data_IF_254789336124
#
_entry.id   IF_254789336124
#
_cell.length_a   1.000
_cell.length_b   1.000
_cell.length_c   1.000
_cell.angle_alpha   90.00
_cell.angle_beta   90.00
_cell.angle_gamma   90.00
#
_symmetry.space_group_name_H-M   'P 1'
#
loop_
_entity.id
_entity.type
_entity.pdbx_description
1 polymer ?
#
# COMPACT_ATOMS: atom_id res chain seq x y z
N UNK A 1 10.35 33.83 -8.23
CA UNK A 1 10.30 32.65 -7.56
C UNK A 1 11.09 32.53 -6.89
N UNK A 2 11.70 32.94 -5.59
CA UNK A 2 13.24 33.02 -4.83
C UNK A 2 12.94 33.30 -3.45
N UNK A 3 11.74 32.78 -2.95
CA UNK A 3 11.41 33.10 -1.73
C UNK A 3 11.26 32.41 -0.39
N UNK A 4 11.01 31.28 -1.04
CA UNK A 4 10.09 30.06 -0.37
C UNK A 4 10.92 28.80 0.59
N UNK A 5 12.38 29.16 0.35
CA UNK A 5 13.24 27.67 0.79
C UNK A 5 14.01 28.14 1.92
N UNK A 6 13.71 29.27 2.56
CA UNK A 6 14.43 29.97 3.73
C UNK A 6 13.94 29.62 5.16
N UNK A 7 13.09 28.99 5.36
CA UNK A 7 12.01 29.34 6.70
C UNK A 7 12.58 27.90 6.81
N UNK A 8 12.82 26.60 6.67
CA UNK A 8 12.84 25.48 6.94
C UNK A 8 14.55 25.66 7.98
N UNK A 9 14.68 26.15 8.45
CA UNK A 9 16.44 26.02 8.84
C UNK A 9 16.83 26.34 9.96
N UNK A 10 15.55 26.72 10.90
CA UNK A 10 15.52 27.88 12.28
C UNK A 10 15.07 26.87 13.74
N UNK A 11 14.81 25.45 13.16
CA UNK A 11 14.01 24.60 14.19
C UNK A 11 15.42 23.85 14.98
N UNK A 12 16.65 24.37 15.20
CA UNK A 12 17.71 23.06 15.36
C UNK A 12 19.04 23.73 16.33
N UNK A 13 17.92 23.61 17.47
CA UNK A 13 18.75 23.76 19.05
C UNK A 13 17.66 23.35 20.06
N UNK A 14 17.08 22.09 20.43
CA UNK A 14 16.85 21.55 22.01
C UNK A 14 17.71 20.61 22.04
N UNK A 15 19.02 20.32 22.44
CA UNK A 15 19.10 18.67 22.80
C UNK A 15 18.73 18.77 24.15
N UNK A 16 17.73 18.09 24.35
CA UNK A 16 16.92 17.30 25.69
C UNK A 16 17.08 15.65 25.06
N UNK A 17 17.84 14.58 26.00
CA UNK A 17 17.17 13.64 25.56
C UNK A 17 16.04 12.94 26.23
N UNK A 18 15.81 13.03 24.51
CA UNK A 18 14.27 12.84 24.74
C UNK A 18 13.87 11.28 24.16
N UNK A 19 13.82 10.56 25.44
CA UNK A 19 12.95 9.35 24.78
C UNK A 19 12.05 9.97 24.36
N UNK A 20 11.32 8.25 23.30
CA UNK A 20 10.04 8.47 23.12
C UNK A 20 8.70 9.26 23.97
N UNK A 21 8.46 10.37 24.05
CA UNK A 21 7.83 10.98 24.91
C UNK A 21 5.82 10.76 24.38
N UNK A 22 5.16 11.05 24.58
CA UNK A 22 3.93 11.34 24.33
C UNK A 22 4.11 13.01 23.93
N UNK A 23 3.33 12.67 22.68
CA UNK A 23 3.25 14.20 21.96
C UNK A 23 4.48 14.15 20.87
N UNK A 24 5.51 13.88 21.00
CA UNK A 24 6.78 13.59 20.06
C UNK A 24 5.57 13.46 18.31
N UNK A 25 6.36 13.63 17.28
CA UNK A 25 6.33 13.40 15.73
C UNK A 25 7.65 12.17 15.79
N UNK A 26 7.25 11.25 14.91
CA UNK A 26 8.33 10.20 14.31
C UNK A 26 7.97 10.58 12.22
N UNK A 27 8.72 11.09 11.47
CA UNK A 27 8.66 11.53 10.31
C UNK A 27 9.68 10.42 9.61
N UNK A 28 9.33 9.29 8.69
CA UNK A 28 10.56 8.97 8.12
C UNK A 28 10.09 8.97 6.45
N UNK A 29 10.89 8.40 5.77
CA UNK A 29 10.85 8.17 4.43
C UNK A 29 11.29 6.87 3.62
N UNK A 30 10.59 5.97 3.13
CA UNK A 30 11.86 4.80 2.62
C UNK A 30 10.71 4.17 1.24
N UNK A 31 11.15 2.88 1.62
CA UNK A 31 10.63 2.24 0.21
C UNK A 31 9.78 1.00 0.49
N UNK A 32 8.60 1.33 0.10
CA UNK A 32 7.28 0.20 0.33
C UNK A 32 7.34 -1.18 -0.57
N UNK A 33 6.59 -1.90 -0.87
CA UNK A 33 6.38 -3.03 -1.56
C UNK A 33 5.44 -3.22 -0.78
N UNK A 34 4.33 -3.26 -2.00
CA UNK A 34 3.14 -3.88 -2.06
C UNK A 34 2.78 -5.37 -2.81
N UNK A 35 2.90 -6.52 -2.40
CA UNK A 35 2.47 -7.81 -3.13
C UNK A 35 1.44 -8.69 -2.54
N UNK A 36 0.25 -8.36 -3.99
CA UNK A 36 -0.85 -9.11 -3.77
C UNK A 36 -0.49 -10.61 -3.49
N UNK A 37 -1.34 -11.30 -2.96
CA UNK A 37 -1.28 -12.85 -2.57
C UNK A 37 -2.98 -13.14 -3.01
N UNK A 38 -2.99 -13.13 -4.60
CA UNK A 38 -4.17 -13.44 -5.42
C UNK A 38 -4.69 -14.98 -4.96
N UNK A 39 -6.27 -14.82 -5.20
CA UNK A 39 -7.19 -15.85 -5.22
C UNK A 39 -8.14 -15.36 -5.72
N UNK A 40 -8.41 -15.59 -7.38
CA UNK A 40 -8.84 -14.88 -8.40
C UNK A 40 -10.44 -16.25 -8.22
N UNK A 41 -11.45 -15.38 -8.55
CA UNK A 41 -13.00 -16.24 -9.20
C UNK A 41 -12.59 -16.71 -10.21
N UNK A 42 -13.77 -16.79 -11.32
CA UNK A 42 -14.07 -16.84 -12.73
C UNK A 42 -15.02 -15.76 -12.84
N UNK A 43 -13.87 -14.96 -13.81
CA UNK A 43 -14.32 -13.67 -14.92
C UNK A 43 -15.67 -14.70 -15.36
N UNK A 44 -16.97 -13.70 -15.21
CA UNK A 44 -18.32 -14.37 -15.61
C UNK A 44 -18.47 -14.83 -16.75
N UNK A 45 -19.49 -15.17 -17.58
CA UNK A 45 -19.87 -15.11 -19.09
C UNK A 45 -20.05 -14.20 -19.47
N UNK A 46 -20.06 -13.51 -20.92
CA UNK A 46 -19.51 -15.22 -22.12
C UNK A 46 -17.78 -15.60 -21.59
N UNK A 47 -16.93 -14.81 -21.62
CA UNK A 47 -15.78 -15.56 -21.09
C UNK A 47 -15.84 -16.85 -20.92
N UNK A 48 -14.51 -17.35 -21.44
CA UNK A 48 -14.09 -19.20 -21.20
C UNK A 48 -14.24 -19.48 -19.33
N UNK A 49 -15.04 -20.05 -19.15
CA UNK A 49 -14.71 -20.97 -18.06
C UNK A 49 -13.29 -21.16 -17.47
N UNK A 50 -13.49 -20.78 -16.15
CA UNK A 50 -12.01 -20.78 -15.67
C UNK A 50 -10.93 -19.71 -15.89
N UNK A 51 -11.56 -19.05 -16.66
CA UNK A 51 -10.83 -17.59 -17.03
C UNK A 51 -10.49 -16.96 -15.21
N UNK A 52 -9.57 -16.87 -15.23
CA UNK A 52 -8.31 -16.34 -13.78
C UNK A 52 -7.42 -15.02 -13.98
N UNK A 53 -7.33 -13.98 -12.82
CA UNK A 53 -6.61 -12.86 -12.94
C UNK A 53 -5.51 -13.33 -12.00
N UNK A 54 -4.27 -12.65 -11.89
CA UNK A 54 -2.81 -12.17 -11.06
C UNK A 54 -2.35 -11.14 -10.86
N UNK A 55 -2.30 -10.72 -9.69
CA UNK A 55 -1.67 -9.43 -9.71
C UNK A 55 -0.27 -9.10 -9.26
N UNK A 56 0.58 -8.41 -10.43
CA UNK A 56 1.95 -7.86 -9.52
C UNK A 56 2.37 -7.22 -8.58
N UNK A 57 3.21 -7.61 -8.40
CA UNK A 57 3.58 -6.52 -6.79
C UNK A 57 4.20 -4.95 -7.35
N UNK A 58 4.64 -4.15 -7.18
CA UNK A 58 5.19 -2.92 -6.86
C UNK A 58 5.47 -1.94 -5.96
N UNK A 59 6.12 -1.56 -6.33
CA UNK A 59 7.47 -0.91 -5.20
C UNK A 59 7.41 0.57 -5.49
N UNK A 60 7.32 1.46 -4.21
CA UNK A 60 7.14 2.96 -4.15
C UNK A 60 8.29 3.71 -3.16
N UNK A 61 8.56 4.80 -3.39
CA UNK A 61 8.95 5.84 -2.36
C UNK A 61 7.88 5.91 -1.01
N UNK A 62 7.76 6.19 -0.28
CA UNK A 62 6.36 6.37 0.46
C UNK A 62 7.18 7.08 1.25
N UNK A 63 6.81 8.04 2.31
CA UNK A 63 6.73 8.22 3.48
C UNK A 63 6.01 7.87 4.51
N UNK A 64 5.80 8.26 6.24
CA UNK A 64 4.84 8.06 7.19
C UNK A 64 5.21 8.95 8.06
N UNK A 65 4.57 9.77 8.93
CA UNK A 65 4.14 10.18 9.73
C UNK A 65 3.65 9.60 10.96
N UNK A 66 3.93 9.48 12.46
CA UNK A 66 3.67 8.92 13.34
C UNK A 66 3.49 9.85 14.73
N UNK A 67 2.39 9.49 15.03
CA UNK A 67 2.05 10.48 16.35
C UNK A 67 2.08 9.82 17.71
N UNK A 68 3.09 9.83 18.57
CA UNK A 68 3.04 9.23 19.94
C UNK A 68 2.05 9.50 20.60
N UNK A 69 1.42 8.64 21.00
CA UNK A 69 0.13 9.32 22.32
C UNK A 69 0.34 8.78 23.26
N UNK A 70 1.09 8.08 23.92
CA UNK A 70 1.73 8.07 24.83
C UNK A 70 3.14 6.57 25.12
N UNK A 71 3.64 6.36 26.25
CA UNK A 71 4.63 5.47 25.73
C UNK A 71 4.95 4.57 25.51
N UNK A 72 3.60 3.58 24.95
CA UNK A 72 3.17 2.39 24.44
C UNK A 72 2.44 2.58 22.90
N UNK A 73 1.92 3.50 23.07
CA UNK A 73 0.77 3.43 21.76
C UNK A 73 1.52 4.79 20.43
N UNK A 74 0.80 4.67 19.86
CA UNK A 74 1.42 5.51 18.35
C UNK A 74 -0.02 5.00 17.26
N UNK A 75 -0.01 6.52 16.73
CA UNK A 75 -1.06 6.52 15.20
C UNK A 75 0.06 6.77 14.20
N UNK A 76 -0.04 5.90 13.19
CA UNK A 76 1.18 5.93 12.21
C UNK A 76 -0.60 6.56 10.59
N UNK A 77 0.72 7.12 9.61
CA UNK A 77 -0.54 7.86 8.81
C UNK A 77 0.58 7.68 7.23
N UNK A 78 0.75 6.25 6.53
CA UNK A 78 1.39 6.13 5.65
C UNK A 78 0.79 7.03 4.30
N UNK A 79 2.05 8.10 3.84
CA UNK A 79 1.52 9.05 2.84
C UNK A 79 3.03 8.25 1.65
N UNK A 80 2.06 8.39 0.32
CA UNK A 80 2.87 7.92 -1.14
C UNK A 80 2.15 8.41 -2.22
N UNK A 81 2.36 8.15 -3.38
CA UNK A 81 2.24 7.86 -4.18
C UNK A 81 1.09 6.59 -4.43
N UNK A 82 0.54 6.94 -5.92
CA UNK A 82 -0.47 5.33 -6.17
C UNK A 82 0.87 4.39 -6.35
N UNK A 83 0.21 2.86 -6.42
CA UNK A 83 1.31 1.95 -6.47
C UNK A 83 0.50 1.42 -8.12
N UNK A 84 1.09 1.03 -8.71
CA UNK A 84 0.61 0.97 -10.22
C UNK A 84 1.06 -0.87 -10.06
N UNK A 85 0.13 -1.16 -10.33
CA UNK A 85 -0.21 -2.90 -10.78
C UNK A 85 -0.38 -3.69 -11.59
N UNK A 86 0.27 -4.40 -12.08
CA UNK A 86 0.11 -4.80 -13.49
C UNK A 86 -0.76 -6.55 -13.38
N UNK A 87 -2.04 -6.69 -14.41
CA UNK A 87 -2.59 -7.17 -14.71
C UNK A 87 -2.21 -8.35 -15.21
N UNK A 88 -2.42 -9.99 -14.88
CA UNK A 88 -2.07 -10.85 -15.40
C UNK A 88 -3.50 -12.02 -15.79
N UNK A 89 -3.54 -12.53 -17.20
CA UNK A 89 -4.82 -13.56 -17.37
C UNK A 89 -3.61 -14.82 -16.92
N UNK A 90 -4.63 -15.83 -16.05
CA UNK A 90 -4.29 -16.83 -15.81
C UNK A 90 -5.44 -17.69 -15.90
N UNK A 91 -5.57 -18.97 -15.30
CA UNK A 91 -6.33 -19.99 -15.81
C UNK A 91 -6.50 -20.31 -17.22
N UNK A 92 -7.59 -20.33 -17.25
CA UNK A 92 -7.97 -20.48 -18.87
C UNK A 92 -6.94 -20.12 -20.21
N UNK A 93 -7.20 -18.77 -19.76
CA UNK A 93 -6.32 -17.46 -20.52
C UNK A 93 -4.35 -17.53 -19.98
N UNK A 94 -4.51 -18.74 -19.36
CA UNK A 94 -2.78 -18.49 -19.03
C UNK A 94 -1.82 -18.64 -20.38
N UNK A 95 -0.77 -17.61 -20.01
CA UNK A 95 0.60 -17.45 -21.04
C UNK A 95 -0.22 -16.19 -22.05
N UNK A 96 -1.27 -15.64 -21.89
CA UNK A 96 -1.38 -14.28 -22.90
C UNK A 96 -0.63 -13.39 -22.11
N UNK A 97 0.19 -13.13 -21.04
CA UNK A 97 0.87 -12.24 -20.79
C UNK A 97 0.01 -11.01 -19.55
N UNK A 98 0.57 -9.92 -19.89
CA UNK A 98 -0.70 -8.63 -19.36
C UNK A 98 -1.82 -8.29 -19.99
N UNK A 99 -2.68 -8.64 -19.18
CA UNK A 99 -4.48 -8.08 -19.67
C UNK A 99 -4.32 -6.68 -19.31
N UNK A 100 -3.30 -5.82 -18.12
CA UNK A 100 -3.90 -4.29 -17.58
C UNK A 100 -3.21 -4.06 -16.49
N UNK A 101 -3.66 -2.90 -16.19
CA UNK A 101 -2.97 -2.30 -15.13
C UNK A 101 -4.08 -1.47 -14.09
N UNK A 102 -3.72 -1.28 -13.34
CA UNK A 102 -4.40 -0.55 -12.45
C UNK A 102 -3.59 0.09 -11.12
N UNK A 103 -4.18 1.28 -11.00
CA UNK A 103 -3.36 2.21 -9.55
C UNK A 103 -4.07 2.20 -8.35
N UNK A 104 -3.29 1.57 -7.50
CA UNK A 104 -4.31 1.46 -5.92
C UNK A 104 -3.52 2.34 -5.22
N UNK A 105 -3.79 3.07 -4.62
CA UNK A 105 -3.83 4.55 -3.38
C UNK A 105 -4.48 4.25 -1.76
N UNK A 106 -3.78 3.24 -1.45
CA UNK A 106 -4.06 3.03 0.02
C UNK A 106 -3.93 3.93 0.63
N UNK A 107 -4.86 4.70 1.78
CA UNK A 107 -5.56 5.67 2.48
C UNK A 107 -5.72 4.57 3.87
N UNK A 108 -4.41 4.97 4.46
CA UNK A 108 -4.41 4.21 5.78
C UNK A 108 -3.95 5.11 6.57
N UNK A 109 -4.56 4.39 7.84
CA UNK A 109 -4.09 4.57 9.20
C UNK A 109 -4.08 3.55 10.49
N UNK A 110 -2.95 4.21 10.87
CA UNK A 110 -2.16 2.21 12.11
C UNK A 110 -2.43 2.69 13.43
N UNK A 111 -3.26 1.87 14.46
CA UNK A 111 -2.66 2.16 15.68
C UNK A 111 -1.23 0.96 15.50
N UNK A 112 -0.63 1.75 16.31
CA UNK A 112 0.85 0.77 16.75
C UNK A 112 0.93 0.90 18.27
N UNK A 113 1.08 -0.61 18.76
CA UNK A 113 1.56 -0.85 20.38
C UNK A 113 3.32 -1.50 20.36
N UNK A 114 3.62 -0.32 21.04
CA UNK A 114 5.07 -0.11 20.85
C UNK A 114 5.50 -0.91 22.34
N UNK A 115 6.33 -2.24 22.28
CA UNK A 115 6.94 -2.65 23.31
C UNK A 115 8.06 -2.15 23.98
N UNK A 116 8.67 -2.22 25.11
CA UNK A 116 9.39 -1.90 25.92
C UNK A 116 9.34 -0.28 26.31
N UNK A 117 10.47 -0.08 26.67
CA UNK A 117 10.50 1.20 27.67
C UNK A 117 10.94 2.28 26.32
N UNK A 118 10.54 3.21 26.80
CA UNK A 118 10.19 4.93 25.07
C UNK A 118 12.13 5.29 24.69
N UNK A 119 12.97 4.90 25.85
CA UNK A 119 14.41 5.00 25.15
C UNK A 119 15.23 3.97 25.27
N UNK A 120 14.36 2.58 24.60
CA UNK A 120 14.95 1.57 24.55
C UNK A 120 15.46 1.60 22.82
N UNK A 121 16.67 1.43 22.43
CA UNK A 121 17.37 1.51 21.49
C UNK A 121 16.46 0.73 20.10
N UNK A 122 15.81 -0.36 20.44
CA UNK A 122 15.64 -1.28 19.74
C UNK A 122 13.64 -1.52 20.11
N UNK A 123 13.02 -1.27 19.56
CA UNK A 123 11.37 -1.38 19.75
C UNK A 123 11.11 -1.57 18.92
N UNK A 124 9.97 -2.97 19.16
CA UNK A 124 9.40 -3.65 18.18
C UNK A 124 7.99 -3.32 18.44
N UNK A 125 7.17 -3.56 17.64
CA UNK A 125 5.23 -2.93 17.64
C UNK A 125 4.54 -4.06 16.78
N UNK A 126 3.60 -4.01 17.98
CA UNK A 126 2.17 -4.82 16.86
C UNK A 126 1.59 -3.59 15.87
N UNK A 127 0.72 -3.72 14.64
CA UNK A 127 0.12 -2.43 14.57
C UNK A 127 -1.26 -3.11 14.04
N UNK A 128 -2.55 -2.54 13.86
CA UNK A 128 -3.14 -3.00 13.25
C UNK A 128 -3.86 -1.40 12.68
N UNK A 129 -4.14 -1.48 11.13
CA UNK A 129 -4.38 -0.99 10.38
C UNK A 129 -6.15 -0.82 9.94
N UNK A 130 -7.19 0.30 9.39
CA UNK A 130 -7.54 0.53 8.70
C UNK A 130 -7.39 1.18 7.40
N UNK A 131 -7.59 0.56 6.30
CA UNK A 131 -7.27 1.30 5.26
C UNK A 131 -8.08 1.59 4.17
N UNK A 132 -8.43 2.16 3.22
CA UNK A 132 -9.57 2.19 2.19
C UNK A 132 -8.41 2.44 1.03
N UNK A 133 -8.40 1.21 0.36
CA UNK A 133 -8.19 0.96 -0.95
C UNK A 133 -8.64 1.80 -2.42
N UNK A 134 -7.69 2.91 -2.35
CA UNK A 134 -8.65 3.55 -3.61
C UNK A 134 -8.58 2.57 -5.04
N UNK A 135 -8.99 2.45 -5.74
CA UNK A 135 -8.19 2.42 -7.00
C UNK A 135 -8.71 2.69 -8.26
N UNK A 136 -8.05 3.41 -9.16
CA UNK A 136 -8.09 4.30 -10.02
C UNK A 136 -6.76 3.70 -11.51
N UNK A 137 -7.33 4.59 -12.34
CA UNK A 137 -6.87 4.42 -13.99
C UNK A 137 -6.62 3.10 -13.93
N UNK A 138 -7.70 2.20 -14.21
CA UNK A 138 -7.49 0.61 -14.86
C UNK A 138 -7.90 0.49 -16.23
N UNK A 139 -6.90 0.32 -16.63
CA UNK A 139 -7.11 0.02 -18.05
C UNK A 139 -6.99 -1.40 -18.79
N UNK A 140 -7.42 -1.69 -19.66
CA UNK A 140 -7.01 -2.88 -20.34
C UNK A 140 -6.34 -2.95 -20.92
N UNK A 141 -5.32 -3.90 -21.50
CA UNK A 141 -4.41 -3.82 -22.73
C UNK A 141 -5.05 -4.40 -23.74
N UNK A 142 -4.36 -4.12 -25.15
CA UNK A 142 -4.52 -5.16 -25.97
C UNK A 142 -4.97 -5.94 -26.27
N UNK A 143 -4.05 -7.05 -25.38
CA UNK A 143 -4.31 -8.70 -25.31
C UNK A 143 -6.08 -8.72 -24.69
N UNK A 144 -6.13 -7.78 -23.89
CA UNK A 144 -7.42 -8.15 -23.13
C UNK A 144 -8.79 -7.93 -23.98
N UNK A 145 -8.31 -6.49 -25.09
CA UNK A 145 -9.24 -6.20 -25.93
C UNK A 145 -9.13 -7.36 -27.19
N UNK A 146 -8.15 -8.25 -27.50
CA UNK A 146 -8.65 -9.58 -28.20
C UNK A 146 -9.55 -10.33 -27.58
N UNK A 147 -8.59 -10.55 -26.50
CA UNK A 147 -9.13 -12.16 -25.81
C UNK A 147 -11.22 -11.54 -25.68
N UNK A 148 -11.53 -10.50 -25.48
CA UNK A 148 -12.93 -10.17 -25.03
C UNK A 148 -13.68 -10.55 -26.70
N UNK A 149 -14.83 -11.41 -26.90
CA UNK A 149 -15.27 -11.72 -27.91
C UNK A 149 -16.63 -10.48 -27.81
N UNK A 150 -16.97 -10.25 -26.79
CA UNK A 150 -17.83 -8.51 -26.66
C UNK A 150 -17.25 -7.38 -26.91
N UNK A 151 -16.12 -7.48 -27.43
CA UNK A 151 -15.56 -5.96 -27.75
C UNK A 151 -15.46 -5.59 -28.99
N UNK A 152 -15.92 -4.38 -29.62
CA UNK A 152 -16.04 -4.58 -31.00
C UNK A 152 -15.12 -4.28 -31.64
N UNK A 153 -14.66 -4.16 -33.04
CA UNK A 153 -13.48 -4.36 -33.86
C UNK A 153 -13.03 -3.40 -33.65
N UNK A 154 -11.61 -3.12 -32.93
CA UNK A 154 -10.76 -1.66 -32.79
C UNK A 154 -11.40 -1.19 -31.41
N UNK A 155 -11.99 -1.56 -30.47
CA UNK A 155 -12.62 -1.16 -29.09
C UNK A 155 -12.11 -1.70 -28.08
N UNK A 156 -11.71 -1.00 -27.19
CA UNK A 156 -11.17 -1.08 -25.80
C UNK A 156 -12.09 -1.39 -24.58
N UNK A 157 -11.08 -2.54 -23.99
CA UNK A 157 -12.02 -3.10 -22.77
C UNK A 157 -11.68 -2.31 -21.63
N UNK A 158 -12.55 -1.38 -21.22
CA UNK A 158 -12.54 -0.68 -19.97
C UNK A 158 -12.53 -1.49 -18.90
N UNK A 159 -11.46 -1.34 -17.42
CA UNK A 159 -12.12 -2.05 -16.13
C UNK A 159 -12.03 -0.73 -15.53
N UNK A 160 -13.35 -1.29 -14.46
CA UNK A 160 -13.40 -0.44 -13.04
C UNK A 160 -13.18 -1.77 -11.86
N UNK A 161 -12.28 -1.09 -11.21
CA UNK A 161 -12.01 -2.31 -9.30
C UNK A 161 -12.44 -1.37 -8.57
N UNK A 162 -13.55 -2.04 -8.08
CA UNK A 162 -14.15 -1.17 -7.02
C UNK A 162 -13.26 -0.83 -5.54
N UNK A 163 -13.46 0.08 -5.28
CA UNK A 163 -12.53 0.19 -3.93
C UNK A 163 -13.40 -0.22 -2.78
N UNK A 164 -12.13 -0.69 -1.91
CA UNK A 164 -13.00 -1.75 -0.47
C UNK A 164 -12.38 -0.68 0.72
N UNK A 165 -12.50 -0.87 2.39
CA UNK A 165 -12.29 -0.73 3.11
C UNK A 165 -11.47 -2.06 3.57
N UNK A 166 -10.26 -2.66 4.37
CA UNK A 166 -9.41 -3.44 4.63
C UNK A 166 -9.08 -3.42 5.80
N UNK A 167 -8.94 -4.16 6.85
CA UNK A 167 -7.90 -4.07 8.10
C UNK A 167 -6.71 -4.74 8.05
N UNK A 168 -5.65 -4.44 8.06
CA UNK A 168 -4.10 -4.58 8.30
C UNK A 168 -3.60 -4.96 9.45
N UNK A 169 -3.78 -6.08 9.54
CA UNK A 169 -2.57 -6.98 10.69
C UNK A 169 -1.51 -6.51 10.81
N UNK A 170 -0.48 -6.27 11.33
CA UNK A 170 1.06 -6.20 10.93
C UNK A 170 2.10 -6.31 12.25
N UNK A 171 2.98 -6.22 12.15
CA UNK A 171 4.44 -6.11 13.19
C UNK A 171 5.37 -5.38 12.35
N UNK A 172 6.54 -4.35 13.35
CA UNK A 172 7.52 -3.93 12.74
C UNK A 172 8.51 -3.76 13.47
N UNK A 173 9.53 -3.01 13.62
CA UNK A 173 10.38 -2.67 14.63
C UNK A 173 11.36 -1.31 14.08
N UNK A 174 11.69 -0.64 15.23
CA UNK A 174 12.50 0.72 14.98
C UNK A 174 13.65 0.44 16.15
N UNK A 175 14.52 0.69 15.06
CA UNK A 175 15.77 0.73 15.84
C UNK A 175 16.77 2.03 15.52
N UNK A 176 17.02 2.77 16.74
CA UNK A 176 17.45 4.08 17.03
C UNK A 176 18.83 3.95 16.72
N UNK A 177 19.20 4.89 16.07
CA UNK A 177 20.68 5.10 15.69
C UNK A 177 21.35 6.52 16.89
N UNK A 178 20.68 7.29 16.48
CA UNK A 178 21.12 8.10 17.67
C UNK A 178 20.09 8.94 18.55
N UNK A 179 20.27 10.18 19.41
CA UNK A 179 18.71 10.83 19.73
C UNK A 179 17.92 11.62 18.73
N UNK A 180 17.94 11.30 17.60
CA UNK A 180 17.14 12.10 16.32
C UNK A 180 16.87 11.17 15.52
N UNK A 181 18.20 10.02 14.84
CA UNK A 181 17.31 9.09 13.78
C UNK A 181 17.37 8.07 14.26
N UNK A 182 16.12 7.36 13.38
CA UNK A 182 15.95 5.45 13.51
C UNK A 182 15.56 5.15 12.26
N UNK A 183 16.10 3.95 12.14
CA UNK A 183 15.74 3.35 10.99
C UNK A 183 14.13 1.97 11.37
N UNK A 184 13.09 2.40 10.77
CA UNK A 184 12.13 1.26 10.83
C UNK A 184 11.94 0.18 10.05
N UNK A 185 11.39 -1.29 9.91
CA UNK A 185 11.30 -1.70 9.51
C UNK A 185 9.68 -2.50 9.52
N UNK A 186 8.76 -2.74 8.76
CA UNK A 186 7.47 -3.38 8.94
C UNK A 186 6.91 -4.35 8.23
N UNK A 187 6.07 -4.67 8.34
CA UNK A 187 5.13 -5.95 7.80
C UNK A 187 3.92 -5.87 8.09
N UNK A 188 3.00 -5.84 7.00
CA UNK A 188 1.47 -5.91 7.37
C UNK A 188 0.44 -6.55 6.07
N UNK A 189 -0.51 -7.26 6.75
CA UNK A 189 -1.26 -7.98 5.66
C UNK A 189 -2.40 -7.63 5.60
N UNK A 190 -3.21 -6.86 4.36
CA UNK A 190 -4.27 -6.22 4.07
C UNK A 190 -5.34 -7.39 3.91
N UNK A 191 -6.29 -7.43 4.76
CA UNK A 191 -7.42 -8.43 4.53
C UNK A 191 -8.44 -7.83 3.20
N UNK A 192 -8.11 -7.59 1.90
CA UNK A 192 -8.62 -7.21 0.87
C UNK A 192 -9.23 -8.08 -0.01
N UNK A 193 -10.88 -7.77 -0.51
CA UNK A 193 -11.38 -8.53 -1.48
C UNK A 193 -12.27 -7.35 -2.15
N UNK A 194 -12.01 -7.81 -3.77
CA UNK A 194 -12.80 -6.68 -4.51
C UNK A 194 -13.47 -7.21 -5.73
N UNK A 195 -13.56 -6.26 -6.45
CA UNK A 195 -14.84 -6.81 -7.68
C UNK A 195 -13.97 -5.79 -8.67
N UNK A 196 -13.54 -6.55 -9.77
CA UNK A 196 -13.42 -5.59 -11.33
C UNK A 196 -14.53 -6.39 -12.11
N UNK A 197 -15.04 -5.11 -12.82
CA UNK A 197 -15.96 -4.99 -13.79
C UNK A 197 -15.47 -4.65 -14.89
N UNK A 198 -15.63 -5.06 -16.66
CA UNK A 198 -14.80 -4.83 -17.50
C UNK A 198 -16.37 -3.94 -18.37
N UNK A 199 -15.75 -3.19 -18.94
CA UNK A 199 -16.84 -2.44 -19.95
C UNK A 199 -17.90 -2.78 -20.38
N UNK A 200 -17.71 -4.26 -21.03
CA UNK A 200 -18.85 -5.39 -21.33
C UNK A 200 -19.68 -5.87 -20.31
N UNK A 201 -19.43 -5.54 -19.16
CA UNK A 201 -19.93 -6.22 -17.98
C UNK A 201 -20.06 -7.32 -17.19
N UNK A 202 -19.21 -8.04 -17.85
CA UNK A 202 -18.28 -9.31 -16.97
C UNK A 202 -18.01 -8.49 -15.87
N UNK A 203 -18.09 -9.58 -14.53
CA UNK A 203 -17.16 -9.29 -13.83
C UNK A 203 -16.38 -10.23 -13.10
N UNK A 204 -15.59 -9.95 -11.66
CA UNK A 204 -14.82 -11.08 -11.40
C UNK A 204 -14.21 -10.79 -10.10
N UNK A 205 -14.56 -11.21 -9.17
CA UNK A 205 -14.38 -11.47 -7.48
C UNK A 205 -13.03 -11.86 -7.40
N UNK A 206 -12.37 -11.12 -6.66
CA UNK A 206 -10.93 -11.30 -6.35
C UNK A 206 -10.39 -10.98 -5.11
N UNK A 207 -9.75 -12.35 -4.06
CA UNK A 207 -8.98 -11.74 -3.00
C UNK A 207 -7.68 -11.56 -2.86
N UNK A 208 -7.46 -10.05 -3.15
CA UNK A 208 -5.92 -9.81 -2.96
C UNK A 208 -4.78 -9.58 -1.85
N UNK A 209 -5.34 -10.00 -0.60
CA UNK A 209 -4.59 -9.79 0.54
C UNK A 209 -3.18 -9.64 0.61
N UNK A 210 -2.58 -8.28 0.30
CA UNK A 210 -1.44 -8.37 0.12
C UNK A 210 -0.83 -8.23 1.21
N UNK A 211 0.28 -8.79 0.72
CA UNK A 211 1.64 -8.29 1.83
C UNK A 211 2.15 -6.80 1.58
N UNK A 212 2.15 -5.81 2.60
CA UNK A 212 2.57 -4.51 2.57
C UNK A 212 4.11 -4.57 3.44
N UNK A 213 5.08 -4.14 2.58
CA UNK A 213 6.72 -4.23 3.80
C UNK A 213 7.42 -2.92 3.54
N UNK A 214 7.40 -2.71 4.37
CA UNK A 214 8.43 -0.75 4.12
C UNK A 214 9.15 -1.11 5.12
N UNK A 215 10.62 -0.83 5.02
CA UNK A 215 11.66 -0.20 4.94
C UNK A 215 12.07 1.32 5.17
N UNK A 216 12.41 1.99 6.17
CA UNK A 216 12.94 3.71 5.86
C UNK A 216 13.28 3.90 7.42
N UNK A 217 14.06 5.25 6.63
CA UNK A 217 14.32 6.10 7.79
C UNK A 217 13.97 7.47 7.88
N UNK A 218 14.09 7.75 9.61
CA UNK A 218 13.34 8.79 9.73
C UNK A 218 14.06 9.38 10.70
N UNK A 219 13.47 10.53 11.28
CA UNK A 219 13.78 11.40 12.31
C UNK A 219 12.58 12.03 13.73
N UNK A 220 13.25 12.03 14.92
CA UNK A 220 12.15 12.26 15.79
C UNK A 220 12.01 13.99 15.79
N UNK A 221 10.84 14.95 16.20
CA UNK A 221 10.73 16.30 16.26
C UNK A 221 9.73 15.95 18.03
#
# INVERSE_FOLDING_TARGET
MKKVLLTLAALGSLSATQAQQAGSWLIQGGMTRIAPSVSSGTLSAPSPSGTTVDVGADNQVTAQVTYVVDQNWALAVPLGLGFKHKLYGTGSIAGVGQIGTVSALPLSVFAQYRFGESNAKFRPYAMLGLSYAYFHDAQGSATLNSLNPLNPVGGSTGLKVDSKFALSPGLGMAYQLDDRWFVDFSYAKSLLKTTTTLSTGQSINTTLNPAIITLGIGMRY
#
